data_IF_944390439574
#
_entry.id   IF_944390439574
#
_cell.length_a   1.000
_cell.length_b   1.000
_cell.length_c   1.000
_cell.angle_alpha   90.00
_cell.angle_beta   90.00
_cell.angle_gamma   90.00
#
_symmetry.space_group_name_H-M   'P 1'
#
loop_
_entity.id
_entity.type
_entity.pdbx_description
1 polymer ?
#
# COMPACT_ATOMS: atom_id res chain seq x y z
N UNK A 1 -19.14 -1.34 -31.26
CA UNK A 1 -18.56 -3.00 -31.05
C UNK A 1 -19.11 -2.81 -29.96
N UNK A 2 -20.22 -4.30 -29.73
CA UNK A 2 -20.45 -4.57 -28.89
C UNK A 2 -19.57 -5.24 -27.79
N UNK A 3 -20.13 -5.04 -26.29
CA UNK A 3 -19.49 -5.57 -25.24
C UNK A 3 -19.29 -6.83 -25.70
N UNK A 4 -19.36 -7.80 -25.95
CA UNK A 4 -18.93 -9.50 -26.50
C UNK A 4 -18.27 -9.09 -27.43
N UNK A 5 -17.84 -8.35 -28.05
CA UNK A 5 -17.08 -8.35 -29.38
C UNK A 5 -15.45 -7.27 -28.78
N UNK A 6 -15.72 -6.83 -27.88
CA UNK A 6 -14.74 -5.68 -27.27
C UNK A 6 -14.31 -6.65 -26.13
N UNK A 7 -14.96 -7.98 -25.76
CA UNK A 7 -14.14 -8.61 -25.07
C UNK A 7 -13.34 -9.57 -25.41
N UNK A 8 -13.68 -9.91 -26.89
CA UNK A 8 -13.34 -10.88 -27.54
C UNK A 8 -12.05 -10.16 -28.48
N UNK A 9 -12.07 -9.13 -28.77
CA UNK A 9 -10.89 -8.63 -29.63
C UNK A 9 -9.59 -8.76 -28.16
N UNK A 10 -10.30 -7.87 -26.92
CA UNK A 10 -9.25 -8.04 -26.03
C UNK A 10 -8.18 -9.34 -25.96
N UNK A 11 -9.06 -10.56 -25.89
CA UNK A 11 -9.04 -11.66 -26.03
C UNK A 11 -7.71 -12.43 -26.89
N UNK A 12 -8.38 -11.82 -27.89
CA UNK A 12 -7.24 -11.90 -29.21
C UNK A 12 -6.23 -11.12 -29.26
N UNK A 13 -6.06 -9.89 -28.78
CA UNK A 13 -5.01 -8.70 -28.20
C UNK A 13 -3.85 -9.52 -26.81
N UNK A 14 -4.37 -10.36 -26.37
CA UNK A 14 -3.51 -11.37 -25.34
C UNK A 14 -4.14 -10.82 -23.92
N UNK A 15 -5.21 -10.09 -24.14
CA UNK A 15 -6.03 -9.94 -22.74
C UNK A 15 -6.76 -11.24 -22.48
N UNK A 16 -6.06 -12.42 -22.16
CA UNK A 16 -6.67 -13.37 -21.89
C UNK A 16 -8.28 -13.15 -20.52
N UNK A 17 -7.80 -12.48 -19.80
CA UNK A 17 -8.41 -12.35 -18.65
C UNK A 17 -9.67 -11.24 -19.15
N UNK A 18 -10.04 -10.73 -20.23
CA UNK A 18 -11.19 -10.40 -20.66
C UNK A 18 -12.70 -10.83 -20.75
N UNK A 19 -13.33 -10.29 -19.87
CA UNK A 19 -14.70 -10.79 -19.92
C UNK A 19 -15.71 -9.99 -20.34
N UNK A 20 -17.14 -10.03 -20.58
CA UNK A 20 -18.11 -8.65 -20.79
C UNK A 20 -18.32 -8.22 -19.80
N UNK A 21 -18.09 -8.68 -18.32
CA UNK A 21 -18.73 -7.85 -17.26
C UNK A 21 -17.11 -7.22 -16.86
N UNK A 22 -16.29 -7.27 -17.65
CA UNK A 22 -15.30 -5.95 -17.42
C UNK A 22 -15.48 -5.40 -18.33
N UNK A 23 -15.79 -5.20 -19.35
CA UNK A 23 -16.22 -4.18 -20.56
C UNK A 23 -17.12 -3.22 -19.14
N UNK A 24 -17.87 -3.84 -19.05
CA UNK A 24 -19.39 -3.45 -18.71
C UNK A 24 -18.93 -2.27 -17.55
N UNK A 25 -18.14 -2.73 -16.68
CA UNK A 25 -17.13 -2.30 -15.47
C UNK A 25 -16.23 -0.93 -16.08
N UNK A 26 -15.82 -0.87 -16.60
CA UNK A 26 -15.20 0.11 -17.93
C UNK A 26 -15.90 1.13 -18.15
N UNK A 27 -16.91 0.57 -19.25
CA UNK A 27 -18.10 1.91 -19.30
C UNK A 27 -18.86 2.26 -18.42
N UNK A 28 -19.10 1.51 -17.49
CA UNK A 28 -19.99 2.33 -15.98
C UNK A 28 -19.55 3.00 -15.39
N UNK A 29 -17.62 3.48 -15.74
CA UNK A 29 -17.01 4.14 -15.26
C UNK A 29 -16.63 4.03 -13.79
N UNK A 30 -16.71 2.74 -13.68
CA UNK A 30 -16.40 2.14 -12.22
C UNK A 30 -14.90 1.71 -12.34
N UNK A 31 -14.04 1.81 -12.70
CA UNK A 31 -12.56 1.72 -13.12
C UNK A 31 -11.96 2.94 -13.53
N UNK A 32 -11.02 3.63 -12.70
CA UNK A 32 -10.45 5.14 -12.51
C UNK A 32 -9.19 4.85 -13.70
N UNK A 33 -8.36 3.15 -13.33
CA UNK A 33 -7.49 3.03 -14.19
C UNK A 33 -7.04 1.41 -14.61
N UNK A 34 -7.59 1.14 -15.34
CA UNK A 34 -7.40 -0.05 -15.57
C UNK A 34 -5.78 -0.71 -15.95
N UNK A 35 -5.59 -2.25 -15.16
CA UNK A 35 -4.88 -2.79 -15.13
C UNK A 35 -3.56 -2.58 -16.50
N UNK A 36 -2.33 -2.14 -16.52
CA UNK A 36 -1.84 -2.08 -17.54
C UNK A 36 -1.69 -3.15 -18.74
N UNK A 37 -2.09 -4.23 -18.19
CA UNK A 37 -2.22 -5.85 -19.34
C UNK A 37 -3.54 -4.98 -20.21
N UNK A 38 -4.48 -4.26 -19.67
CA UNK A 38 -6.10 -4.36 -19.88
C UNK A 38 -5.99 -3.20 -20.82
N UNK A 39 -4.96 -1.76 -20.17
CA UNK A 39 -4.90 -1.14 -20.69
C UNK A 39 -3.90 -1.17 -21.82
N UNK A 40 -3.00 -1.79 -22.54
CA UNK A 40 -2.22 -2.44 -23.44
C UNK A 40 -3.10 -3.00 -24.71
N UNK A 41 -3.89 -3.71 -24.06
CA UNK A 41 -4.69 -4.41 -25.19
C UNK A 41 -6.27 -3.46 -25.60
N UNK A 42 -6.25 -2.65 -24.97
CA UNK A 42 -7.48 -1.86 -24.92
C UNK A 42 -6.75 -0.61 -25.81
N UNK A 43 -5.84 -0.54 -25.89
CA UNK A 43 -4.50 0.58 -26.90
C UNK A 43 -4.33 -0.02 -28.12
N UNK A 44 -4.25 -1.23 -28.12
CA UNK A 44 -4.02 -2.05 -29.50
C UNK A 44 -5.42 -2.18 -30.30
N UNK A 45 -6.44 -2.66 -29.50
CA UNK A 45 -7.98 -3.46 -30.00
C UNK A 45 -8.22 -1.65 -30.37
N UNK A 46 -8.51 -0.47 -29.94
CA UNK A 46 -9.04 0.77 -30.21
C UNK A 46 -8.21 1.62 -30.85
N UNK A 47 -6.75 1.41 -31.10
CA UNK A 47 -5.94 1.98 -31.70
C UNK A 47 -5.39 3.85 -31.14
N UNK A 48 -6.08 3.96 -29.94
CA UNK A 48 -6.34 5.08 -29.49
C UNK A 48 -5.02 5.00 -27.78
N UNK A 49 -4.82 5.77 -27.21
CA UNK A 49 -4.24 6.09 -25.86
C UNK A 49 -5.04 6.17 -24.81
N UNK A 50 -4.32 5.19 -23.69
CA UNK A 50 -5.73 4.60 -22.76
C UNK A 50 -6.13 6.26 -21.97
N UNK A 51 -5.44 7.37 -22.49
CA UNK A 51 -6.10 8.49 -21.50
C UNK A 51 -7.72 9.22 -22.08
N UNK A 52 -7.21 8.92 -24.09
CA UNK A 52 -8.39 9.36 -24.53
C UNK A 52 -9.85 8.06 -24.46
N UNK A 53 -9.35 6.97 -23.76
CA UNK A 53 -10.67 6.23 -23.59
C UNK A 53 -11.11 6.41 -22.41
N UNK A 54 -10.76 7.48 -22.07
CA UNK A 54 -11.91 8.05 -20.36
C UNK A 54 -11.22 7.85 -19.10
N UNK A 55 -10.02 6.56 -19.47
CA UNK A 55 -9.33 6.51 -18.10
C UNK A 55 -8.22 7.24 -17.57
N UNK A 56 -8.21 8.07 -16.49
CA UNK A 56 -6.99 9.06 -15.76
C UNK A 56 -8.20 10.37 -15.82
N UNK A 57 -8.95 10.88 -15.75
CA UNK A 57 -9.79 12.05 -15.96
C UNK A 57 -9.46 12.44 -14.44
N UNK A 58 -9.37 12.05 -13.52
CA UNK A 58 -9.08 12.87 -12.00
C UNK A 58 -7.51 13.59 -11.66
N UNK A 59 -6.69 13.81 -12.65
CA UNK A 59 -5.28 14.28 -12.42
C UNK A 59 -4.92 15.61 -13.10
N UNK A 60 -6.06 16.10 -13.81
CA UNK A 60 -5.99 17.37 -14.50
C UNK A 60 -6.30 18.94 -13.93
N UNK A 61 -6.33 18.92 -12.87
CA UNK A 61 -6.96 20.16 -11.98
C UNK A 61 -5.93 20.45 -11.29
N UNK A 62 -4.54 20.65 -11.98
CA UNK A 62 -3.68 21.91 -11.11
C UNK A 62 -2.70 22.26 -12.41
N UNK A 63 -2.92 23.24 -13.00
CA UNK A 63 -1.94 23.86 -14.22
C UNK A 63 -1.07 24.82 -13.42
N UNK A 64 0.00 24.33 -14.05
CA UNK A 64 1.56 25.25 -13.54
C UNK A 64 1.79 25.76 -14.31
N UNK A 65 1.52 27.43 -13.88
CA UNK A 65 1.95 28.50 -14.46
C UNK A 65 3.17 28.97 -14.36
N UNK A 66 3.75 28.63 -15.42
CA UNK A 66 5.13 29.09 -15.32
C UNK A 66 5.56 30.90 -15.36
N UNK A 67 6.20 31.56 -15.10
CA UNK A 67 6.69 32.31 -14.76
C UNK A 67 7.46 32.76 -14.11
N UNK A 68 9.35 32.64 -14.26
CA UNK A 68 10.47 33.05 -14.25
C UNK A 68 10.69 34.66 -13.53
N UNK A 69 11.75 34.19 -12.84
CA UNK A 69 13.35 35.29 -12.71
C UNK A 69 12.92 35.96 -11.67
N UNK A 70 14.27 36.40 -10.35
CA UNK A 70 14.49 37.30 -10.27
C UNK A 70 15.40 36.44 -8.78
N UNK A 71 16.74 36.60 -8.52
CA UNK A 71 17.18 36.14 -7.60
C UNK A 71 17.67 37.13 -6.71
N UNK A 72 17.64 36.99 -5.93
CA UNK A 72 18.54 37.99 -4.57
C UNK A 72 18.92 37.20 -3.24
N UNK A 73 19.95 37.25 -2.76
CA UNK A 73 20.69 36.88 -1.32
C UNK A 73 20.28 37.60 -0.75
N UNK A 74 19.74 37.20 0.84
CA UNK A 74 20.14 38.63 2.01
C UNK A 74 20.07 37.29 3.20
N UNK A 75 21.55 37.86 3.66
CA UNK A 75 21.28 37.55 4.98
C UNK A 75 20.29 37.71 6.23
N UNK A 76 20.41 36.30 7.58
CA UNK A 76 20.22 35.99 8.54
C UNK A 76 20.40 37.41 9.38
N UNK A 77 18.91 37.27 10.60
CA UNK A 77 19.70 37.25 11.77
C UNK A 77 18.95 36.22 12.26
N UNK A 78 19.96 35.70 13.71
CA UNK A 78 18.98 35.35 15.02
C UNK A 78 17.60 35.67 15.74
N UNK A 79 17.27 35.15 16.20
CA UNK A 79 16.44 35.88 17.36
C UNK A 79 15.97 34.45 18.33
N UNK A 80 16.52 34.12 19.51
CA UNK A 80 15.92 33.46 20.47
C UNK A 80 14.43 34.19 21.19
N UNK A 81 13.43 33.39 21.18
CA UNK A 81 12.71 33.70 23.21
C UNK A 81 11.90 32.57 22.80
N UNK A 82 11.85 31.51 24.17
CA UNK A 82 11.12 31.36 25.02
C UNK A 82 9.83 30.87 24.83
N UNK A 83 9.27 29.86 25.78
CA UNK A 83 8.77 29.19 27.00
C UNK A 83 7.55 29.20 26.56
N UNK A 84 7.00 27.89 26.76
CA UNK A 84 5.45 27.57 27.58
C UNK A 84 4.10 27.66 27.01
N UNK A 85 3.47 26.65 26.29
CA UNK A 85 2.54 26.09 27.86
C UNK A 85 2.09 24.23 26.96
N UNK A 86 1.99 23.44 28.02
CA UNK A 86 1.30 22.15 28.08
C UNK A 86 -0.10 22.32 27.10
N UNK A 87 -0.26 21.04 26.52
CA UNK A 87 -1.71 20.17 26.03
C UNK A 87 -1.07 18.86 26.37
N UNK A 88 -1.35 18.35 27.55
CA UNK A 88 -0.68 16.54 27.39
C UNK A 88 -1.72 16.22 25.82
N UNK A 89 -0.88 15.62 25.22
CA UNK A 89 -1.47 14.26 24.54
C UNK A 89 -0.11 13.44 25.13
N UNK A 90 -1.03 11.98 25.14
CA UNK A 90 -0.29 10.88 25.56
C UNK A 90 1.37 10.73 25.23
N UNK A 91 2.19 10.83 26.12
CA UNK A 91 3.53 11.19 25.37
C UNK A 91 4.35 9.96 24.87
N UNK A 92 4.20 9.66 24.15
CA UNK A 92 5.26 8.49 23.20
C UNK A 92 6.37 9.41 23.14
N UNK A 93 7.77 8.81 24.00
CA UNK A 93 9.00 9.64 23.95
C UNK A 93 9.52 9.58 23.01
N UNK A 94 10.46 10.76 22.10
CA UNK A 94 10.72 11.37 20.81
C UNK A 94 12.07 9.36 20.95
N UNK A 95 11.61 8.65 19.57
CA UNK A 95 12.29 7.72 19.18
C UNK A 95 13.63 8.39 19.02
N UNK A 96 14.59 7.44 19.06
CA UNK A 96 15.94 7.65 18.15
C UNK A 96 15.95 7.36 16.46
N UNK A 97 16.21 8.24 15.81
CA UNK A 97 16.17 8.14 14.41
C UNK A 97 16.58 6.79 13.77
N UNK A 98 15.97 6.17 12.75
CA UNK A 98 16.40 4.37 12.63
C UNK A 98 15.89 3.60 13.35
N UNK A 99 15.48 3.64 14.58
CA UNK A 99 14.59 2.33 15.27
C UNK A 99 13.46 2.33 15.17
N UNK A 100 12.98 1.32 14.61
CA UNK A 100 11.70 0.90 14.49
C UNK A 100 10.99 -0.15 14.76
N UNK A 101 11.52 -1.16 16.10
CA UNK A 101 11.40 -1.97 17.03
C UNK A 101 9.82 -1.46 17.40
N UNK A 102 9.00 -2.33 17.94
CA UNK A 102 7.92 -1.95 18.10
C UNK A 102 6.33 -2.28 17.68
N UNK A 103 5.24 -2.30 17.67
CA UNK A 103 3.66 -2.86 17.77
C UNK A 103 3.25 -1.91 17.20
N UNK A 104 3.03 -2.23 15.87
CA UNK A 104 2.49 -1.57 14.29
C UNK A 104 1.26 -2.09 14.05
N UNK A 105 0.35 -1.06 13.48
CA UNK A 105 -0.57 -1.37 12.84
C UNK A 105 -0.32 -1.62 11.44
N UNK A 106 -0.25 -2.37 10.36
CA UNK A 106 -0.31 -2.69 9.08
C UNK A 106 -1.77 -3.03 8.84
N UNK A 107 -1.80 -2.35 7.03
CA UNK A 107 -2.82 -2.08 6.42
C UNK A 107 -2.45 -2.17 4.88
N UNK A 108 -2.96 -3.05 4.40
CA UNK A 108 -2.46 -3.49 2.76
C UNK A 108 -4.18 -3.41 2.25
N UNK A 109 -4.39 -3.24 0.53
CA UNK A 109 -5.21 -3.44 -0.36
C UNK A 109 -4.90 -4.69 -1.27
N UNK A 110 -5.89 -5.48 -1.38
CA UNK A 110 -5.65 -6.41 -2.37
C UNK A 110 -6.60 -6.48 -3.38
N UNK A 111 -6.94 -6.63 -4.71
CA UNK A 111 -8.04 -7.38 -5.59
C UNK A 111 -7.85 -8.65 -5.23
N UNK A 112 -9.25 -9.22 -4.97
CA UNK A 112 -9.59 -10.77 -5.46
C UNK A 112 -10.53 -10.81 -6.56
N UNK A 113 -9.52 -11.51 -7.49
CA UNK A 113 -9.84 -11.93 -8.81
C UNK A 113 -11.07 -13.09 -8.48
N UNK A 114 -11.31 -13.70 -8.02
CA UNK A 114 -12.45 -14.35 -7.73
C UNK A 114 -13.66 -14.20 -6.95
N UNK A 115 -13.84 -12.93 -6.74
CA UNK A 115 -14.74 -12.10 -5.99
C UNK A 115 -14.49 -10.70 -6.59
N UNK A 116 -13.87 -10.29 -7.46
CA UNK A 116 -14.05 -9.43 -8.50
C UNK A 116 -13.85 -8.05 -7.52
N UNK A 117 -13.39 -7.98 -6.62
CA UNK A 117 -13.45 -6.44 -6.22
C UNK A 117 -12.17 -6.41 -5.30
N UNK A 118 -12.00 -5.15 -4.65
CA UNK A 118 -10.64 -4.80 -3.87
C UNK A 118 -10.79 -4.53 -2.09
N UNK A 119 -10.24 -5.27 -1.37
CA UNK A 119 -10.33 -5.83 0.02
C UNK A 119 -9.35 -4.99 1.04
N UNK A 120 -9.51 -4.36 1.94
CA UNK A 120 -8.18 -3.95 2.66
C UNK A 120 -7.97 -5.14 4.39
N UNK A 121 -6.89 -5.27 3.93
CA UNK A 121 -6.66 -6.34 5.44
C UNK A 121 -6.02 -5.20 6.44
N UNK A 122 -6.29 -5.74 7.81
CA UNK A 122 -5.09 -5.15 9.04
C UNK A 122 -4.47 -6.26 9.21
N UNK A 123 -3.74 -6.12 9.98
CA UNK A 123 -2.50 -6.54 10.97
C UNK A 123 -2.16 -6.07 12.39
N UNK A 124 -2.15 -6.12 13.99
CA UNK A 124 -1.33 -5.58 14.32
C UNK A 124 0.17 -6.93 14.22
N UNK A 125 1.54 -5.95 14.37
CA UNK A 125 2.23 -6.77 13.85
C UNK A 125 3.55 -6.38 14.69
N UNK A 126 4.60 -7.05 15.07
CA UNK A 126 5.78 -6.69 15.84
C UNK A 126 6.69 -6.70 14.82
N UNK A 127 7.43 -5.83 14.67
CA UNK A 127 8.75 -5.48 14.17
C UNK A 127 9.94 -5.51 15.25
N UNK A 128 10.83 -6.08 15.01
CA UNK A 128 12.04 -6.57 15.72
C UNK A 128 12.96 -6.10 14.45
N UNK A 129 13.55 -5.22 15.29
CA UNK A 129 14.88 -4.73 14.20
C UNK A 129 16.40 -5.38 15.02
N UNK A 130 17.10 -5.86 13.77
CA UNK A 130 18.51 -5.59 14.42
C UNK A 130 19.44 -5.10 13.01
N UNK A 131 19.82 -4.07 13.08
CA UNK A 131 20.79 -3.28 12.49
C UNK A 131 19.92 -2.99 11.53
N UNK A 132 20.33 -2.84 10.01
CA UNK A 132 19.14 -2.49 9.19
C UNK A 132 18.25 -3.27 8.54
N UNK A 133 17.71 -4.51 9.65
CA UNK A 133 16.92 -5.59 9.63
C UNK A 133 16.10 -5.41 10.21
N UNK A 134 14.62 -5.14 9.69
CA UNK A 134 13.24 -5.66 9.88
C UNK A 134 12.64 -6.80 10.28
N UNK A 135 12.43 -7.58 11.06
CA UNK A 135 11.43 -8.85 10.68
C UNK A 135 10.29 -8.51 11.31
N UNK A 136 9.28 -9.33 10.97
CA UNK A 136 7.74 -8.27 10.83
C UNK A 136 6.94 -9.21 10.99
N UNK A 137 6.08 -9.78 12.21
CA UNK A 137 5.15 -10.83 11.97
C UNK A 137 3.95 -10.19 12.59
N UNK A 138 2.75 -10.85 12.25
CA UNK A 138 1.82 -10.63 12.82
C UNK A 138 1.17 -11.15 13.93
N UNK A 139 1.04 -10.78 15.09
CA UNK A 139 0.11 -10.96 16.49
C UNK A 139 -0.90 -11.89 15.65
N UNK A 140 -0.87 -12.91 16.40
CA UNK A 140 -1.70 -14.50 16.64
C UNK A 140 -3.15 -14.15 16.92
N UNK A 141 -3.73 -13.10 17.84
CA UNK A 141 -4.81 -12.40 18.18
C UNK A 141 -5.25 -11.53 17.04
N UNK A 142 -4.43 -10.84 16.61
CA UNK A 142 -4.65 -9.84 15.72
C UNK A 142 -5.58 -9.88 14.21
N UNK A 143 -5.23 -11.12 13.80
CA UNK A 143 -6.00 -11.32 12.55
C UNK A 143 -6.01 -13.26 12.32
N UNK A 144 -7.10 -13.86 11.71
CA UNK A 144 -6.69 -15.56 11.78
C UNK A 144 -6.13 -15.38 10.31
N UNK A 145 -5.42 -14.28 9.29
CA UNK A 145 -3.98 -14.95 8.72
C UNK A 145 -3.05 -14.55 9.41
N UNK A 146 -2.10 -15.33 9.26
CA UNK A 146 -0.37 -14.78 9.64
C UNK A 146 0.44 -14.05 8.70
N UNK A 147 0.83 -13.26 8.54
CA UNK A 147 1.73 -12.16 7.90
C UNK A 147 3.14 -12.20 8.33
N UNK A 148 4.31 -12.15 7.51
CA UNK A 148 5.53 -12.16 7.63
C UNK A 148 6.10 -11.36 6.81
N UNK A 149 7.15 -10.40 7.36
CA UNK A 149 8.46 -9.52 6.53
C UNK A 149 9.39 -9.96 6.86
N UNK A 150 10.59 -9.62 5.83
CA UNK A 150 11.66 -9.79 6.00
C UNK A 150 12.18 -8.32 5.41
N UNK A 151 12.55 -7.26 5.93
CA UNK A 151 13.50 -6.13 5.26
C UNK A 151 14.57 -5.63 5.69
N UNK A 152 14.71 -4.79 4.68
CA UNK A 152 16.44 -4.12 4.64
C UNK A 152 15.96 -2.74 4.67
N UNK A 153 16.70 -1.86 5.77
CA UNK A 153 16.36 -0.11 6.11
C UNK A 153 17.65 0.41 5.51
N UNK A 154 17.34 1.16 4.24
CA UNK A 154 18.66 1.89 3.51
C UNK A 154 18.16 3.60 3.64
N UNK A 155 18.75 4.41 4.39
CA UNK A 155 18.44 5.33 4.94
C UNK A 155 16.77 5.44 5.20
N UNK A 156 15.51 6.22 4.43
CA UNK A 156 14.54 6.31 5.03
C UNK A 156 13.37 5.11 3.40
N UNK A 157 14.46 4.03 3.08
CA UNK A 157 13.52 3.37 2.56
C UNK A 157 13.46 1.99 2.98
N UNK A 158 12.75 1.28 3.29
CA UNK A 158 12.66 -0.45 3.67
C UNK A 158 12.49 -0.97 2.70
N UNK A 159 12.80 -1.97 2.09
CA UNK A 159 12.58 -2.72 0.78
C UNK A 159 13.01 -4.69 1.28
N UNK A 160 12.05 -5.45 0.53
CA UNK A 160 12.42 -7.08 1.26
C UNK A 160 11.07 -7.99 0.85
N UNK A 161 11.04 -8.78 1.34
CA UNK A 161 9.47 -9.86 0.96
C UNK A 161 8.90 -10.16 2.09
N UNK A 162 7.53 -10.14 1.26
CA UNK A 162 6.32 -10.44 2.74
C UNK A 162 6.04 -11.87 1.87
N UNK A 163 5.59 -12.66 3.04
CA UNK A 163 4.47 -13.64 2.71
C UNK A 163 3.48 -13.64 3.75
N UNK A 164 2.34 -14.23 3.31
CA UNK A 164 0.95 -14.01 4.06
C UNK A 164 0.03 -15.88 4.07
N UNK A 165 -0.04 -16.05 5.45
CA UNK A 165 -1.30 -18.03 5.22
C UNK A 165 -2.28 -17.32 5.56
N UNK A 166 -3.27 -17.25 4.75
CA UNK A 166 -4.72 -16.71 4.76
C UNK A 166 -5.32 -17.73 5.99
N UNK A 167 -6.24 -16.58 6.47
CA UNK A 167 -7.45 -18.09 7.26
C UNK A 167 -7.72 -19.40 6.68
N UNK A 168 -7.47 -20.42 7.58
CA UNK A 168 -7.96 -21.72 7.26
C UNK A 168 -9.52 -22.04 6.39
N UNK A 169 -10.37 -21.56 7.27
CA UNK A 169 -11.91 -21.31 7.35
C UNK A 169 -11.96 -20.11 6.51
N UNK A 170 -11.23 -19.51 5.67
CA UNK A 170 -11.47 -17.80 4.91
C UNK A 170 -12.10 -18.75 3.46
N UNK A 171 -11.98 -17.46 2.63
CA UNK A 171 -12.24 -18.02 0.92
C UNK A 171 -10.83 -18.37 0.22
N UNK A 172 -9.81 -17.54 0.69
CA UNK A 172 -8.65 -18.61 0.77
C UNK A 172 -7.97 -19.86 1.02
N UNK A 173 -8.95 -20.50 2.30
CA UNK A 173 -8.55 -21.61 2.82
C UNK A 173 -7.19 -22.10 2.89
N UNK A 174 -6.49 -21.48 3.80
CA UNK A 174 -5.18 -21.21 4.28
C UNK A 174 -4.24 -21.22 3.14
N UNK A 175 -4.40 -20.79 2.22
CA UNK A 175 -3.22 -20.55 0.83
C UNK A 175 -2.30 -19.47 1.32
N UNK A 176 -1.18 -19.82 0.81
CA UNK A 176 0.41 -18.77 1.33
C UNK A 176 0.00 -17.65 -0.29
N UNK A 177 0.46 -16.92 0.04
CA UNK A 177 0.49 -15.75 -0.86
C UNK A 177 2.16 -14.79 -0.31
N UNK A 178 3.00 -14.40 -0.99
CA UNK A 178 3.69 -14.14 -0.97
C UNK A 178 4.89 -13.21 -2.40
N UNK A 179 5.69 -12.40 -1.86
CA UNK A 179 6.25 -11.24 -3.46
C UNK A 179 6.95 -10.03 -2.14
N UNK A 180 7.19 -8.86 -2.92
CA UNK A 180 8.42 -8.31 -2.66
C UNK A 180 7.74 -6.90 -2.15
N UNK A 181 8.46 -5.95 -1.55
CA UNK A 181 7.58 -4.94 -0.96
C UNK A 181 8.44 -3.84 -0.59
N UNK A 182 7.92 -2.34 -0.98
CA UNK A 182 8.73 -1.15 -0.82
C UNK A 182 8.21 -0.09 -0.28
N UNK A 183 8.52 0.27 0.81
CA UNK A 183 7.59 1.35 2.02
C UNK A 183 9.16 2.34 2.08
N UNK A 184 8.34 3.53 2.35
CA UNK A 184 9.30 4.41 2.51
C UNK A 184 8.88 5.48 3.98
N UNK A 185 9.51 5.28 4.77
CA UNK A 185 9.83 5.71 6.14
C UNK A 185 9.37 7.56 6.26
N UNK A 186 8.46 7.73 7.06
CA UNK A 186 8.29 9.05 7.65
C UNK A 186 9.57 9.88 8.38
N UNK A 187 9.68 10.88 8.21
CA UNK A 187 10.59 11.28 9.32
C UNK A 187 10.64 11.52 10.55
N UNK A 188 9.32 11.22 11.21
CA UNK A 188 9.23 10.58 12.65
C UNK A 188 9.13 9.42 12.77
N UNK A 189 9.19 8.69 11.87
CA UNK A 189 9.75 6.84 11.90
C UNK A 189 8.38 6.17 12.62
N UNK A 190 7.05 7.18 12.68
CA UNK A 190 6.45 6.33 13.40
C UNK A 190 5.54 5.97 12.10
N UNK A 191 5.54 6.10 10.74
CA UNK A 191 4.48 5.81 9.59
C UNK A 191 6.04 5.36 8.40
N UNK A 192 5.46 4.13 7.88
CA UNK A 192 5.92 3.57 6.89
C UNK A 192 4.48 3.34 5.49
N UNK A 193 4.78 3.63 4.51
CA UNK A 193 4.32 3.68 3.25
C UNK A 193 4.70 3.57 1.98
N UNK A 194 4.38 2.65 1.59
CA UNK A 194 4.36 2.06 -0.39
C UNK A 194 3.96 1.18 -0.58
N UNK A 195 4.46 0.16 -1.80
CA UNK A 195 3.88 -0.66 -2.76
C UNK A 195 4.24 -2.12 -2.33
N UNK A 196 3.03 -3.41 -2.21
CA UNK A 196 3.83 -4.96 -2.27
C UNK A 196 3.26 -4.92 -3.81
N UNK A 197 4.22 -6.02 -4.30
CA UNK A 197 3.94 -6.95 -5.34
C UNK A 197 4.27 -8.38 -4.99
N UNK A 198 3.03 -8.94 -5.61
CA UNK A 198 3.21 -10.48 -5.55
C UNK A 198 2.26 -10.73 -7.06
N UNK A 199 2.59 -12.56 -7.24
CA UNK A 199 2.11 -13.09 -8.28
C UNK A 199 0.75 -14.32 -7.41
N UNK A 200 -0.14 -13.46 -8.28
CA UNK A 200 -1.24 -14.38 -8.74
C UNK A 200 -1.18 -15.82 -9.72
N UNK A 201 -2.45 -16.32 -9.19
CA UNK A 201 -2.60 -17.71 -10.40
C UNK A 201 -2.45 -17.12 -11.48
N UNK A 202 -1.67 -17.98 -12.68
CA UNK A 202 -1.11 -17.72 -14.12
C UNK A 202 -0.31 -16.68 -13.79
N UNK A 203 1.10 -16.67 -13.68
CA UNK A 203 1.69 -15.50 -13.47
C UNK A 203 1.87 -14.33 -13.50
N UNK A 204 0.18 -13.78 -12.97
CA UNK A 204 0.24 -12.72 -12.90
C UNK A 204 0.36 -12.03 -11.70
N UNK A 205 0.96 -10.61 -11.87
CA UNK A 205 1.50 -9.83 -11.07
C UNK A 205 0.45 -9.09 -10.62
N UNK A 206 0.37 -9.06 -9.17
CA UNK A 206 -0.61 -7.92 -8.35
C UNK A 206 0.18 -7.42 -7.53
N UNK A 207 0.01 -5.97 -7.08
CA UNK A 207 -0.16 -4.83 -6.15
C UNK A 207 -1.19 -4.01 -5.44
N UNK A 208 -0.60 -3.39 -4.73
CA UNK A 208 -1.31 -2.32 -4.02
C UNK A 208 -0.96 -1.52 -2.59
N UNK A 209 -1.12 -0.97 -2.16
CA UNK A 209 -0.65 -0.07 -1.22
C UNK A 209 -0.51 -0.67 0.02
N UNK A 210 0.37 -0.43 0.92
CA UNK A 210 0.42 -1.25 2.23
C UNK A 210 1.27 0.25 2.92
N UNK A 211 0.72 0.13 4.22
CA UNK A 211 0.93 1.05 5.11
C UNK A 211 1.08 0.32 6.22
N UNK A 212 2.01 0.68 7.35
CA UNK A 212 2.35 0.25 8.74
C UNK A 212 2.45 1.80 9.32
N UNK A 213 1.87 1.79 10.69
CA UNK A 213 1.36 2.54 11.29
C UNK A 213 1.98 2.72 13.26
N UNK A 214 3.10 2.91 13.29
CA UNK A 214 3.43 2.40 14.83
C UNK A 214 2.09 2.82 16.03
N UNK A 215 2.00 2.21 16.86
CA UNK A 215 0.83 1.82 18.21
C UNK A 215 1.65 2.04 19.47
N UNK A 216 2.81 1.60 19.28
CA UNK A 216 3.44 1.63 20.62
C UNK A 216 4.80 0.56 20.35
N UNK A 217 6.27 1.70 21.07
CA UNK A 217 7.58 1.82 20.67
C UNK A 217 8.27 0.38 21.28
N UNK A 218 7.36 -0.15 22.40
CA UNK A 218 7.85 -1.36 23.00
C UNK A 218 7.86 -2.23 22.43
N UNK A 219 8.75 -3.49 22.36
CA UNK A 219 8.32 -4.94 22.14
C UNK A 219 8.22 -5.56 23.61
N UNK A 220 8.15 -5.45 24.38
CA UNK A 220 7.73 -5.79 25.55
C UNK A 220 6.65 -6.80 25.35
N UNK A 221 6.69 -7.91 26.15
CA UNK A 221 5.62 -8.60 26.68
C UNK A 221 4.32 -8.29 26.83
N UNK A 222 4.09 -7.18 27.18
CA UNK A 222 2.80 -6.34 28.26
C UNK A 222 2.34 -5.81 26.87
N UNK A 223 3.55 -5.13 26.04
CA UNK A 223 3.23 -3.88 25.11
C UNK A 223 2.45 -5.09 23.96
N UNK A 224 3.07 -6.31 24.01
CA UNK A 224 2.04 -7.07 22.88
C UNK A 224 1.19 -7.53 23.00
N UNK A 225 0.99 -8.09 24.40
CA UNK A 225 -0.25 -8.83 24.89
C UNK A 225 -2.03 -7.70 24.50
N UNK A 226 -1.05 -6.71 24.75
CA UNK A 226 -1.95 -5.29 24.74
C UNK A 226 -2.40 -5.36 23.32
N UNK A 227 -2.11 -5.53 22.70
CA UNK A 227 -2.49 -5.53 20.92
C UNK A 227 -2.94 -6.94 20.44
N UNK A 228 -2.84 -7.80 21.09
CA UNK A 228 -2.73 -9.43 20.19
C UNK A 228 -4.34 -10.18 20.58
N UNK A 229 -5.28 -8.85 19.66
CA UNK A 229 -6.56 -8.93 19.81
C UNK A 229 -7.19 -8.36 18.26
N UNK A 230 -8.07 -8.50 17.33
CA UNK A 230 -8.62 -7.96 16.64
C UNK A 230 -8.50 -6.41 16.63
N UNK A 231 -7.61 -6.14 14.92
CA UNK A 231 -8.20 -5.28 14.90
C UNK A 231 -9.48 -4.36 14.80
N UNK A 232 -9.55 -2.96 15.45
CA UNK A 232 -11.00 -2.85 15.26
C UNK A 232 -11.45 -2.71 13.71
N UNK A 233 -12.71 -2.79 13.33
CA UNK A 233 -13.38 -2.19 11.87
C UNK A 233 -13.39 -0.72 12.07
N UNK A 234 -12.71 0.29 11.57
CA UNK A 234 -13.39 1.61 11.34
C UNK A 234 -14.32 1.65 10.45
N UNK A 235 -15.63 2.12 11.56
CA UNK A 235 -17.15 2.30 10.50
C UNK A 235 -16.86 3.21 9.25
#
# INVERSE_FOLDING_TARGET
MSQDDLARALREAGCLSATKRLVQRWEAGHTVSPRPVHARALEKVMGLPIETLGFGAVMAGRSLSAADDGGREVESPIGEVSSDQHTSASGARPRPPGNYAGVWLSRYEYYSSGRDATFTAAHYVIILQHDDRLTIRSLPGSSPSSLEMDLTVDGHIATGVWSERTAPQGYYRGARYHGSIQVLVELTGNRMAGKWVGFGKNFEINTGPWELVMQEPSTSKAAVDAYDHPVPLED
#
